data_IF_949414998088
#
_entry.id   IF_949414998088
#
_cell.length_a   1.000
_cell.length_b   1.000
_cell.length_c   1.000
_cell.angle_alpha   90.00
_cell.angle_beta   90.00
_cell.angle_gamma   90.00
#
_symmetry.space_group_name_H-M   'P 1'
#
loop_
_entity.id
_entity.type
_entity.pdbx_description
1 polymer ?
#
# COMPACT_ATOMS: atom_id res chain seq x y z
N UNK A 1 -31.23 -43.67 -16.29
CA UNK A 1 -29.96 -42.84 -16.23
C UNK A 1 -29.45 -41.54 -16.61
N UNK A 2 -30.46 -41.34 -17.73
CA UNK A 2 -30.66 -39.73 -17.92
C UNK A 2 -31.20 -38.47 -16.76
N UNK A 3 -31.75 -39.14 -16.05
CA UNK A 3 -32.61 -38.31 -15.20
C UNK A 3 -31.33 -37.69 -13.96
N UNK A 4 -30.37 -38.34 -13.67
CA UNK A 4 -29.65 -38.29 -12.51
C UNK A 4 -28.28 -37.66 -13.40
N UNK A 5 -28.03 -37.31 -14.07
CA UNK A 5 -26.86 -37.12 -15.24
C UNK A 5 -27.18 -35.46 -14.90
N UNK A 6 -29.03 -34.79 -15.48
CA UNK A 6 -29.16 -33.55 -15.32
C UNK A 6 -29.38 -33.12 -14.34
N UNK A 7 -29.66 -34.36 -12.89
CA UNK A 7 -29.87 -33.36 -11.82
C UNK A 7 -28.29 -33.38 -11.20
N UNK A 8 -27.10 -33.95 -11.60
CA UNK A 8 -25.94 -33.91 -11.16
C UNK A 8 -25.40 -32.24 -11.86
N UNK A 9 -25.65 -32.62 -13.28
CA UNK A 9 -25.14 -31.13 -13.90
C UNK A 9 -25.69 -29.53 -13.19
N UNK A 10 -26.94 -29.84 -12.98
CA UNK A 10 -28.00 -28.37 -12.54
C UNK A 10 -27.00 -28.34 -11.21
N UNK A 11 -26.76 -28.97 -10.52
CA UNK A 11 -27.05 -29.45 -9.03
C UNK A 11 -25.01 -28.39 -9.35
N UNK A 12 -23.82 -29.08 -10.25
CA UNK A 12 -22.71 -28.45 -10.72
C UNK A 12 -22.71 -26.65 -11.07
N UNK A 13 -23.50 -27.23 -11.57
CA UNK A 13 -23.69 -25.15 -12.52
C UNK A 13 -24.32 -24.27 -11.14
N UNK A 14 -24.99 -24.05 -10.35
CA UNK A 14 -25.48 -23.28 -9.05
C UNK A 14 -23.97 -23.69 -8.00
N UNK A 15 -23.31 -24.31 -7.88
CA UNK A 15 -21.69 -23.70 -7.35
C UNK A 15 -21.28 -22.98 -7.93
N UNK A 16 -21.08 -22.75 -9.08
CA UNK A 16 -20.27 -22.01 -9.94
C UNK A 16 -20.69 -20.46 -9.32
N UNK A 17 -21.86 -20.52 -9.43
CA UNK A 17 -22.71 -19.15 -8.77
C UNK A 17 -22.18 -18.01 -7.30
N UNK A 18 -21.51 -18.93 -6.56
CA UNK A 18 -20.88 -18.49 -5.10
C UNK A 18 -20.11 -17.69 -4.98
N UNK A 19 -18.83 -17.93 -5.98
CA UNK A 19 -17.59 -17.09 -6.04
C UNK A 19 -17.55 -15.77 -6.61
N UNK A 20 -18.55 -15.29 -6.84
CA UNK A 20 -18.78 -13.89 -7.11
C UNK A 20 -18.70 -12.41 -5.95
N UNK A 21 -18.81 -13.03 -4.62
CA UNK A 21 -19.57 -11.97 -3.62
C UNK A 21 -17.95 -12.03 -3.12
N UNK A 22 -17.14 -11.52 -3.83
CA UNK A 22 -15.61 -10.78 -3.31
C UNK A 22 -15.59 -9.08 -2.84
N UNK A 23 -16.85 -9.19 -1.87
CA UNK A 23 -16.86 -7.57 -1.50
C UNK A 23 -15.68 -6.88 -1.03
N UNK A 24 -15.10 -6.03 -2.15
CA UNK A 24 -13.64 -5.16 -1.38
C UNK A 24 -13.92 -4.78 -0.17
N UNK A 25 -13.24 -5.95 0.68
CA UNK A 25 -12.92 -5.26 2.04
C UNK A 25 -12.33 -4.23 1.43
N UNK A 26 -12.93 -2.60 2.32
CA UNK A 26 -12.50 -1.80 2.36
C UNK A 26 -11.16 -1.51 3.43
N UNK A 27 -10.13 -2.22 2.96
CA UNK A 27 -8.65 -1.60 3.54
C UNK A 27 -8.85 -0.10 3.65
N UNK A 28 -9.71 0.15 4.97
CA UNK A 28 -9.35 1.71 5.43
C UNK A 28 -8.29 1.98 5.44
N UNK A 29 -7.53 2.14 4.10
CA UNK A 29 -5.87 2.82 4.08
C UNK A 29 -5.86 4.16 4.92
N UNK A 30 -5.23 4.18 5.94
CA UNK A 30 -5.08 5.37 6.94
C UNK A 30 -4.71 6.23 6.16
N UNK A 31 -5.40 7.31 5.88
CA UNK A 31 -4.53 8.59 4.90
C UNK A 31 -2.97 8.53 5.39
N UNK A 32 -2.24 9.09 4.35
CA UNK A 32 -0.77 9.22 5.56
C UNK A 32 -0.90 10.73 6.01
N UNK A 33 -0.36 11.51 6.85
CA UNK A 33 0.13 12.27 7.40
C UNK A 33 1.41 12.80 6.41
N UNK A 34 1.34 14.01 5.84
CA UNK A 34 2.20 14.75 5.15
C UNK A 34 3.05 16.16 6.26
N UNK A 35 4.17 15.87 6.11
CA UNK A 35 4.66 17.25 6.92
C UNK A 35 5.55 17.68 5.90
N UNK A 36 5.79 18.75 5.12
CA UNK A 36 6.57 19.22 4.19
C UNK A 36 7.37 20.63 4.69
N UNK A 37 8.82 20.51 4.83
CA UNK A 37 9.12 21.27 5.33
C UNK A 37 9.99 22.27 3.96
N UNK A 38 9.80 23.53 4.43
CA UNK A 38 10.81 24.47 3.03
C UNK A 38 11.78 25.18 3.83
N UNK A 39 12.96 25.17 3.27
CA UNK A 39 14.12 25.80 4.02
C UNK A 39 14.21 26.74 2.93
N UNK A 40 15.00 28.04 3.59
CA UNK A 40 15.43 29.26 2.20
C UNK A 40 16.63 29.08 2.05
N UNK A 41 17.32 29.08 0.97
CA UNK A 41 18.32 29.13 0.94
C UNK A 41 19.58 27.69 1.19
N UNK A 42 18.70 26.71 1.79
CA UNK A 42 19.43 25.81 2.46
C UNK A 42 20.16 24.96 0.95
N UNK A 43 21.72 25.36 0.81
CA UNK A 43 22.66 24.21 -0.01
C UNK A 43 22.85 22.69 0.45
N UNK A 44 22.94 22.62 -0.59
CA UNK A 44 22.91 20.99 -0.52
C UNK A 44 23.99 20.37 -0.10
N UNK A 45 25.13 20.83 0.15
CA UNK A 45 26.35 20.81 1.14
C UNK A 45 26.19 21.05 2.14
N UNK A 46 25.27 21.79 2.77
CA UNK A 46 24.85 22.66 3.65
C UNK A 46 24.39 21.20 5.04
N UNK A 47 24.67 20.05 4.83
CA UNK A 47 24.01 18.61 5.74
C UNK A 47 25.26 18.07 5.97
N UNK A 48 25.44 17.20 7.14
CA UNK A 48 25.83 16.20 7.95
C UNK A 48 25.99 15.22 7.12
N UNK A 49 24.75 14.50 6.78
CA UNK A 49 24.49 13.29 5.72
C UNK A 49 25.55 13.65 4.89
N UNK A 50 25.25 14.88 4.00
CA UNK A 50 25.73 15.30 2.51
C UNK A 50 27.23 15.17 2.59
N UNK A 51 28.15 14.84 3.62
CA UNK A 51 29.38 14.75 3.80
C UNK A 51 30.48 15.73 4.54
N UNK A 52 29.46 17.20 5.01
CA UNK A 52 30.13 18.30 5.35
C UNK A 52 30.63 17.57 6.61
N UNK A 53 31.99 18.02 7.11
CA UNK A 53 32.77 17.67 8.06
C UNK A 53 32.63 18.56 8.97
N UNK A 54 32.05 19.83 8.97
CA UNK A 54 31.91 21.32 9.87
C UNK A 54 31.17 21.55 10.39
N UNK A 55 29.91 20.95 9.51
CA UNK A 55 28.24 21.55 9.91
C UNK A 55 28.21 19.87 10.45
N UNK A 56 27.16 20.49 11.67
CA UNK A 56 26.54 19.26 12.26
C UNK A 56 25.13 19.35 11.92
N UNK A 57 24.30 18.00 11.60
CA UNK A 57 22.69 18.30 11.49
C UNK A 57 22.25 17.38 12.16
N UNK A 58 22.30 16.84 13.32
CA UNK A 58 22.25 15.45 13.76
C UNK A 58 20.35 15.06 13.22
N UNK A 59 19.89 15.97 13.67
CA UNK A 59 18.00 15.50 13.43
C UNK A 59 18.34 15.35 11.95
N UNK A 60 18.76 16.31 11.14
CA UNK A 60 18.22 15.81 9.91
C UNK A 60 19.05 15.01 9.40
N UNK A 61 20.25 14.33 9.89
CA UNK A 61 20.91 13.08 9.59
C UNK A 61 20.27 11.71 10.14
N UNK A 62 19.37 11.94 11.17
CA UNK A 62 18.50 10.70 11.25
C UNK A 62 17.30 10.57 10.77
N UNK A 63 16.72 11.96 9.87
CA UNK A 63 15.25 11.38 9.00
C UNK A 63 16.31 11.14 7.63
N UNK A 64 17.56 11.48 6.75
CA UNK A 64 17.90 10.65 6.33
C UNK A 64 18.24 9.18 5.79
#
# INVERSE_FOLDING_TARGET
MKIRTIVVFLFCVCTISVKAQNAPKEQTQKKPNIIFILTDDQRFDALGYAGNKLISTPEMDKLA
#
